data_IF_110642371081
#
_entry.id   IF_110642371081
#
_cell.length_a   1.000
_cell.length_b   1.000
_cell.length_c   1.000
_cell.angle_alpha   90.00
_cell.angle_beta   90.00
_cell.angle_gamma   90.00
#
_symmetry.space_group_name_H-M   'P 1'
#
loop_
_entity.id
_entity.type
_entity.pdbx_description
1 polymer ?
#
# COMPACT_ATOMS: atom_id res chain seq x y z
N UNK A 1 2.88 -13.20 12.53
CA UNK A 1 2.55 -13.19 10.69
C UNK A 1 3.72 -14.20 9.79
N UNK A 2 2.87 -14.91 9.00
CA UNK A 2 3.58 -16.17 8.38
C UNK A 2 4.75 -15.61 7.55
N UNK A 3 5.83 -14.81 7.51
CA UNK A 3 6.54 -14.34 6.88
C UNK A 3 7.69 -13.89 7.92
N UNK A 4 7.53 -13.74 9.48
CA UNK A 4 8.35 -14.23 11.12
C UNK A 4 10.31 -14.85 10.37
N UNK A 5 9.85 -16.16 9.69
CA UNK A 5 10.85 -17.00 9.65
C UNK A 5 11.20 -16.71 8.48
N UNK A 6 10.95 -15.81 7.74
CA UNK A 6 11.93 -15.44 5.94
C UNK A 6 12.56 -13.99 6.49
N UNK A 7 11.62 -14.02 7.00
CA UNK A 7 12.06 -12.16 7.71
C UNK A 7 13.70 -12.32 8.34
N UNK A 8 13.80 -13.59 9.55
CA UNK A 8 14.97 -13.79 9.96
C UNK A 8 15.74 -14.43 9.33
N UNK A 9 15.68 -15.24 8.19
CA UNK A 9 16.89 -16.24 6.89
C UNK A 9 17.11 -15.29 6.11
N UNK A 10 16.15 -14.61 5.62
CA UNK A 10 16.94 -14.09 4.56
C UNK A 10 17.13 -12.39 4.75
N UNK A 11 16.98 -12.05 6.15
CA UNK A 11 16.88 -10.52 6.56
C UNK A 11 16.66 -10.00 5.32
N UNK A 12 14.67 -9.74 5.54
CA UNK A 12 14.40 -8.60 4.83
C UNK A 12 13.89 -7.97 5.31
N UNK A 13 13.84 -6.84 4.95
CA UNK A 13 13.35 -5.21 5.70
C UNK A 13 12.34 -5.21 6.36
N UNK A 14 12.42 -4.78 7.48
CA UNK A 14 11.33 -4.59 8.02
C UNK A 14 10.87 -2.78 8.64
N UNK A 15 9.56 -2.79 9.21
CA UNK A 15 8.90 -1.56 9.16
C UNK A 15 8.64 -1.67 10.70
N UNK A 16 9.64 -0.71 11.22
CA UNK A 16 9.56 -0.20 12.73
C UNK A 16 8.18 0.87 13.03
N UNK A 17 7.41 0.78 13.76
CA UNK A 17 6.18 1.75 14.35
C UNK A 17 6.56 1.99 15.73
N UNK A 18 6.77 3.16 16.00
CA UNK A 18 6.85 3.92 17.18
C UNK A 18 5.57 4.88 17.94
N UNK A 19 5.11 4.59 18.45
CA UNK A 19 4.04 5.26 19.53
C UNK A 19 4.71 6.00 20.69
N UNK A 20 4.42 7.85 20.54
CA UNK A 20 5.25 8.71 21.90
C UNK A 20 3.59 8.33 22.57
N UNK A 21 3.94 8.32 23.93
CA UNK A 21 3.06 8.74 24.87
C UNK A 21 2.20 9.74 25.04
N UNK A 22 2.97 10.70 25.00
CA UNK A 22 2.63 12.30 24.96
C UNK A 22 2.28 12.11 23.39
N UNK A 23 0.84 12.75 23.18
CA UNK A 23 0.23 12.77 22.35
C UNK A 23 1.07 14.07 20.90
N UNK A 24 1.66 13.75 20.07
CA UNK A 24 2.08 15.13 18.89
C UNK A 24 1.35 14.77 18.35
N UNK A 25 1.06 15.46 17.01
CA UNK A 25 0.70 15.56 15.59
C UNK A 25 1.51 15.44 14.68
N UNK A 26 1.83 14.53 13.99
CA UNK A 26 2.58 14.28 12.98
C UNK A 26 2.19 14.39 11.92
N UNK A 27 2.85 15.61 11.68
CA UNK A 27 2.45 16.71 10.41
C UNK A 27 3.62 15.66 9.23
N UNK A 28 3.04 15.47 8.25
CA UNK A 28 3.86 14.44 7.10
C UNK A 28 5.06 15.67 6.36
N UNK A 29 6.05 15.43 6.02
CA UNK A 29 7.31 15.95 5.51
C UNK A 29 7.65 15.68 3.85
N UNK A 30 7.98 16.10 3.14
CA UNK A 30 8.69 16.02 1.83
C UNK A 30 9.73 15.52 1.95
N UNK A 31 10.38 15.09 2.89
CA UNK A 31 11.60 13.83 2.54
C UNK A 31 11.50 12.47 2.77
N UNK A 32 9.69 12.09 2.81
CA UNK A 32 9.39 10.69 3.05
C UNK A 32 8.57 10.32 1.48
N UNK A 33 8.61 9.69 0.81
CA UNK A 33 7.94 9.59 -0.61
C UNK A 33 6.98 8.29 -0.08
N UNK A 34 7.18 7.09 0.18
CA UNK A 34 6.02 6.28 0.32
C UNK A 34 7.12 4.81 0.90
N UNK A 35 6.28 4.12 1.07
CA UNK A 35 6.71 2.50 1.08
C UNK A 35 5.80 1.61 -0.09
N UNK A 36 6.93 0.60 -0.57
CA UNK A 36 6.33 -0.11 -1.89
C UNK A 36 7.09 -1.53 -1.16
N UNK A 37 5.12 -2.43 -1.81
CA UNK A 37 5.44 -3.59 -1.16
C UNK A 37 4.87 -4.78 -2.53
N UNK A 38 5.32 -5.17 -2.86
CA UNK A 38 4.82 -6.58 -4.15
C UNK A 38 3.97 -7.36 -3.33
N UNK A 39 2.45 -8.00 -4.28
CA UNK A 39 1.67 -8.25 -4.14
C UNK A 39 1.46 -9.84 -4.84
N UNK A 40 1.00 -10.51 -4.58
CA UNK A 40 1.02 -11.83 -5.97
C UNK A 40 -0.57 -11.41 -6.84
N UNK A 41 -1.18 -10.48 -6.70
CA UNK A 41 -2.04 -10.14 -7.32
C UNK A 41 -2.51 -8.94 -6.35
N UNK A 42 -2.24 -7.90 -6.97
CA UNK A 42 -2.90 -6.60 -7.10
C UNK A 42 -4.58 -6.27 -6.57
N UNK A 43 -5.43 -6.85 -7.79
CA UNK A 43 -6.86 -6.67 -8.14
C UNK A 43 -7.48 -7.70 -6.29
N UNK A 44 -7.11 -8.04 -6.13
CA UNK A 44 -7.38 -9.36 -4.77
C UNK A 44 -7.07 -8.37 -3.58
N UNK A 45 -6.07 -7.73 -3.67
CA UNK A 45 -5.37 -7.28 -2.55
C UNK A 45 -6.30 -5.65 -2.23
N UNK A 46 -6.05 -5.12 -3.18
CA UNK A 46 -7.12 -3.88 -3.79
C UNK A 46 -8.35 -3.88 -3.57
N UNK A 47 -9.33 -5.46 -4.05
CA UNK A 47 -10.65 -5.52 -3.45
C UNK A 47 -10.93 -5.76 -1.77
N UNK A 48 -9.84 -6.81 -1.62
CA UNK A 48 -9.37 -6.78 0.62
C UNK A 48 -9.35 -5.66 0.95
N UNK A 49 -8.22 -4.66 0.95
CA UNK A 49 -8.66 -3.69 1.22
C UNK A 49 -9.75 -2.55 0.96
N UNK A 50 -10.46 -2.43 0.38
CA UNK A 50 -11.79 -1.98 -0.13
C UNK A 50 -12.74 -2.13 0.75
N UNK A 51 -12.65 -3.76 0.56
CA UNK A 51 -13.74 -3.98 1.54
C UNK A 51 -13.62 -4.30 3.23
N UNK A 52 -12.17 -3.86 3.30
CA UNK A 52 -11.86 -3.51 4.99
C UNK A 52 -12.02 -2.00 5.81
N UNK A 53 -12.73 -0.78 4.47
CA UNK A 53 -12.81 0.07 4.61
C UNK A 53 -11.77 1.08 3.87
N UNK A 54 -10.25 0.58 3.63
CA UNK A 54 -9.41 1.04 2.92
C UNK A 54 -9.97 2.17 1.49
N UNK A 55 -9.43 3.37 1.82
CA UNK A 55 -9.77 4.22 0.64
C UNK A 55 -8.68 3.45 -0.30
N UNK A 56 -8.58 3.13 -2.11
CA UNK A 56 -8.01 2.97 -2.54
C UNK A 56 -7.31 4.28 -3.45
N UNK A 57 -6.75 5.46 -3.05
CA UNK A 57 -6.37 6.66 -3.47
C UNK A 57 -6.18 6.48 -5.09
N UNK A 58 -5.25 5.39 -5.23
CA UNK A 58 -5.13 5.52 -7.03
C UNK A 58 -5.55 4.17 -7.42
N UNK A 59 -6.25 3.53 -8.23
CA UNK A 59 -6.56 2.10 -8.53
C UNK A 59 -5.34 2.05 -9.42
N UNK A 60 -5.58 0.39 -9.66
CA UNK A 60 -4.36 -0.08 -10.54
C UNK A 60 -4.92 -0.15 -11.91
N UNK A 61 -5.26 0.83 -12.39
CA UNK A 61 -6.04 0.75 -14.04
C UNK A 61 -4.73 -0.09 -15.07
N UNK A 62 -3.84 0.47 -14.43
CA UNK A 62 -2.44 -0.54 -15.46
C UNK A 62 -2.15 -1.44 -14.94
N UNK A 63 -2.72 -2.52 -14.40
CA UNK A 63 -2.74 -3.74 -13.50
C UNK A 63 -1.75 -3.74 -12.52
N UNK A 64 -1.10 -3.00 -12.61
CA UNK A 64 0.60 -2.96 -12.15
C UNK A 64 0.84 -2.19 -10.68
N UNK A 65 -0.10 -0.87 -10.77
CA UNK A 65 0.26 -0.26 -9.29
C UNK A 65 -0.94 0.15 -8.78
N UNK A 66 -1.25 0.37 -7.64
CA UNK A 66 -2.02 1.06 -6.95
C UNK A 66 -1.27 1.73 -5.65
N UNK A 67 -2.05 2.97 -4.73
CA UNK A 67 -1.75 3.75 -3.44
C UNK A 67 -2.70 3.52 -2.91
N UNK A 68 -2.61 3.10 -1.47
CA UNK A 68 -3.23 3.56 -0.52
C UNK A 68 -2.39 4.52 0.57
N UNK A 69 -3.24 5.16 1.47
CA UNK A 69 -2.61 5.72 2.89
C UNK A 69 -3.33 5.30 3.85
N UNK A 70 -1.91 4.78 5.24
CA UNK A 70 -2.49 4.62 6.52
C UNK A 70 -3.47 5.82 7.12
N UNK A 71 -4.18 5.79 8.22
CA UNK A 71 -4.50 6.50 8.61
C UNK A 71 -3.66 7.73 9.74
N UNK A 72 -2.31 7.44 9.63
CA UNK A 72 -1.21 9.02 9.26
C UNK A 72 -0.95 9.85 8.56
N UNK A 73 -1.64 9.12 7.31
CA UNK A 73 -0.90 9.74 5.80
C UNK A 73 0.01 9.18 5.37
N UNK A 74 0.76 8.28 5.99
CA UNK A 74 1.80 7.69 4.86
C UNK A 74 1.23 6.69 4.01
N UNK A 75 2.12 7.44 2.97
CA UNK A 75 1.35 6.45 1.33
C UNK A 75 2.51 5.00 1.49
N UNK A 76 1.31 4.46 1.29
CA UNK A 76 1.65 2.66 0.52
C UNK A 76 1.32 2.70 -0.69
N UNK A 77 2.22 2.01 -1.59
CA UNK A 77 2.65 1.78 -2.99
C UNK A 77 2.31 0.53 -2.95
N UNK A 78 1.68 -0.75 -3.77
CA UNK A 78 1.43 -1.99 -4.23
C UNK A 78 1.46 -1.97 -5.40
N UNK A 79 2.26 -2.53 -5.50
CA UNK A 79 2.69 -3.22 -6.74
C UNK A 79 2.95 -4.72 -7.26
N UNK A 80 2.12 -5.02 -8.41
CA UNK A 80 2.18 -5.99 -8.61
C UNK A 80 3.21 -7.37 -9.10
N UNK A 81 2.99 -8.16 -8.52
CA UNK A 81 4.93 -8.90 -8.72
C UNK A 81 4.95 -9.55 -9.97
N UNK A 82 6.20 -9.21 -10.85
CA UNK A 82 6.23 -9.90 -12.09
C UNK A 82 5.54 -8.90 -13.30
N UNK A 83 5.01 -9.11 -14.22
CA UNK A 83 4.44 -8.37 -15.58
C UNK A 83 2.71 -7.71 -15.02
N UNK A 84 2.73 -6.64 -15.62
CA UNK A 84 1.04 -5.96 -14.98
C UNK A 84 0.39 -7.11 -15.70
N UNK A 85 -1.10 -7.05 -14.82
CA UNK A 85 -2.27 -7.83 -15.08
C UNK A 85 -3.07 -6.90 -16.30
N UNK A 86 -3.98 -7.69 -16.97
CA UNK A 86 -4.92 -7.18 -17.97
C UNK A 86 -5.95 -6.27 -17.01
N UNK A 87 -5.88 -4.60 -17.96
CA UNK A 87 -6.95 -3.84 -16.86
C UNK A 87 -8.45 -4.29 -17.04
N UNK A 88 -8.74 -4.36 -15.68
CA UNK A 88 -10.28 -4.98 -15.47
C UNK A 88 -10.81 -3.94 -14.55
N UNK A 89 -12.19 -3.71 -14.89
CA UNK A 89 -12.91 -2.81 -13.98
C UNK A 89 -13.47 -3.31 -12.90
N UNK A 90 -13.58 -2.99 -11.87
CA UNK A 90 -13.94 -1.34 -11.61
C UNK A 90 -12.71 -1.16 -11.62
N UNK A 91 -10.99 -1.27 -12.01
CA UNK A 91 -10.29 -0.01 -11.30
C UNK A 91 -9.58 0.26 -12.33
N UNK A 92 -9.68 0.13 -13.77
CA UNK A 92 -9.66 0.64 -15.20
C UNK A 92 -10.49 1.81 -14.89
N UNK A 93 -11.63 2.09 -14.85
CA UNK A 93 -12.61 3.35 -14.53
C UNK A 93 -12.39 3.92 -13.30
N UNK A 94 -11.98 3.61 -12.28
CA UNK A 94 -12.51 4.14 -11.06
C UNK A 94 -11.37 5.35 -10.78
N UNK A 95 -11.79 6.19 -10.93
CA UNK A 95 -11.02 7.98 -10.31
C UNK A 95 -10.42 7.53 -9.38
N UNK A 96 -9.04 8.48 -9.47
CA UNK A 96 -8.33 8.49 -8.16
C UNK A 96 -8.75 9.62 -6.87
N UNK A 97 -8.76 9.12 -5.92
CA UNK A 97 -9.16 9.37 -4.46
C UNK A 97 -8.43 10.49 -3.73
N UNK A 98 -8.11 11.50 -2.97
CA UNK A 98 -7.92 12.13 -2.47
C UNK A 98 -6.33 12.60 -2.89
N UNK A 99 -5.32 12.41 -2.04
CA UNK A 99 -3.55 12.46 -2.43
C UNK A 99 -3.18 11.12 -2.29
N UNK A 100 -2.19 10.91 -2.50
CA UNK A 100 -1.00 9.69 -2.92
C UNK A 100 -0.08 10.04 -2.79
#
# INVERSE_FOLDING_TARGET
PEDKGRALSEASPLVELTYNWDPEEYTGGRNFGHLAFETKDIYELCRDLMDAGVTINRPPRDGRMAFVRSPDGISIELLQRGEALEPQEPWASMQNTGSW
#
